data_IF_958833571546
#
_entry.id   IF_958833571546
#
_cell.length_a   1.000
_cell.length_b   1.000
_cell.length_c   1.000
_cell.angle_alpha   90.00
_cell.angle_beta   90.00
_cell.angle_gamma   90.00
#
_symmetry.space_group_name_H-M   'P 1'
#
loop_
_entity.id
_entity.type
_entity.pdbx_description
1 polymer ?
#
# COMPACT_ATOMS: atom_id res chain seq x y z
N UNK A 1 18.79 57.69 22.77
CA UNK A 1 18.37 57.49 21.26
C UNK A 1 18.93 55.92 21.00
N UNK A 2 18.20 54.88 21.77
CA UNK A 2 16.96 54.06 20.40
C UNK A 2 16.10 53.39 21.20
N UNK A 3 16.08 53.25 22.74
CA UNK A 3 15.90 51.56 22.89
C UNK A 3 14.12 51.82 23.04
N UNK A 4 13.66 53.41 23.00
CA UNK A 4 12.35 53.17 22.51
C UNK A 4 11.72 52.85 20.86
N UNK A 5 12.70 52.99 20.20
CA UNK A 5 12.11 52.84 19.06
C UNK A 5 12.81 51.60 18.65
N UNK A 6 13.35 50.60 19.03
CA UNK A 6 13.63 49.48 19.39
C UNK A 6 12.56 48.41 19.79
N UNK A 7 11.90 48.91 21.06
CA UNK A 7 10.31 48.54 21.75
C UNK A 7 9.56 48.78 20.56
N UNK A 8 9.31 49.92 20.01
CA UNK A 8 8.13 49.47 19.00
C UNK A 8 7.97 49.08 17.64
N UNK A 9 9.50 49.00 17.32
CA UNK A 9 9.52 47.83 16.49
C UNK A 9 9.42 46.07 16.53
N UNK A 10 9.57 46.18 18.04
CA UNK A 10 9.50 44.59 18.57
C UNK A 10 8.12 44.26 18.76
N UNK A 11 7.30 45.31 19.55
CA UNK A 11 6.33 45.18 19.30
C UNK A 11 5.22 45.38 18.10
N UNK A 12 5.63 45.70 17.45
CA UNK A 12 4.72 45.92 15.88
C UNK A 12 5.19 44.53 15.29
N UNK A 13 6.02 44.00 15.17
CA UNK A 13 6.59 42.55 14.47
C UNK A 13 5.87 41.36 15.54
N UNK A 14 5.62 41.34 16.80
CA UNK A 14 4.81 40.03 17.31
C UNK A 14 3.33 40.36 16.95
N UNK A 15 3.07 41.80 17.25
CA UNK A 15 1.40 42.19 16.50
C UNK A 15 1.30 41.57 14.75
N UNK A 16 2.02 41.85 14.30
CA UNK A 16 2.50 41.07 12.86
C UNK A 16 1.98 39.32 12.91
N UNK A 17 3.15 39.73 13.88
CA UNK A 17 3.08 37.53 13.58
C UNK A 17 1.99 36.70 14.27
N UNK A 18 0.94 37.61 15.24
CA UNK A 18 0.36 36.82 16.01
C UNK A 18 -1.49 37.60 15.12
N UNK A 19 -1.44 38.31 13.90
CA UNK A 19 -2.33 38.54 13.23
C UNK A 19 -2.30 37.28 12.07
N UNK A 20 -0.89 37.19 11.81
CA UNK A 20 -0.68 35.97 10.45
C UNK A 20 -0.77 34.47 11.11
N UNK A 21 -0.57 34.33 12.38
CA UNK A 21 -0.77 32.75 13.11
C UNK A 21 -2.47 32.88 13.15
N UNK A 22 -3.06 34.01 13.71
CA UNK A 22 -4.58 33.85 13.78
C UNK A 22 -5.05 33.66 12.17
N UNK A 23 -4.81 34.45 11.52
CA UNK A 23 -5.11 34.55 9.92
C UNK A 23 -5.08 32.46 9.37
N UNK A 24 -3.57 31.90 9.68
CA UNK A 24 -3.42 30.94 9.67
C UNK A 24 -4.51 29.69 10.05
N UNK A 25 -4.49 30.20 11.35
CA UNK A 25 -5.45 29.29 12.24
C UNK A 25 -7.01 29.39 11.96
N UNK A 26 -7.69 30.65 11.04
CA UNK A 26 -8.75 30.70 10.52
C UNK A 26 -8.66 29.56 9.28
N UNK A 27 -7.41 29.97 8.25
CA UNK A 27 -7.51 29.25 6.75
C UNK A 27 -7.38 28.13 6.97
N UNK A 28 -6.47 27.40 8.29
CA UNK A 28 -5.99 25.66 8.35
C UNK A 28 -7.66 25.39 9.34
N UNK A 29 -8.44 25.91 9.62
CA UNK A 29 -9.37 25.02 10.63
C UNK A 29 -10.47 24.47 9.17
N UNK A 30 -9.70 23.08 9.59
CA UNK A 30 -10.31 22.04 8.89
C UNK A 30 -11.95 21.90 9.40
N UNK A 31 -12.67 21.87 8.29
CA UNK A 31 -14.20 21.26 8.64
C UNK A 31 -14.28 20.16 9.52
N UNK A 32 -15.15 20.29 10.77
CA UNK A 32 -15.76 19.12 11.34
C UNK A 32 -16.22 18.15 10.25
N UNK A 33 -15.55 16.88 10.67
CA UNK A 33 -16.28 15.56 9.87
C UNK A 33 -17.62 15.87 10.59
N UNK A 34 -18.76 15.32 9.25
CA UNK A 34 -19.80 14.94 9.71
C UNK A 34 -19.84 13.90 10.50
N UNK A 35 -19.06 12.77 10.28
CA UNK A 35 -18.98 11.57 10.97
C UNK A 35 -17.85 11.42 11.12
N UNK A 36 -17.33 10.98 12.22
CA UNK A 36 -16.09 10.43 12.92
C UNK A 36 -15.12 8.94 11.93
N UNK A 37 -16.59 8.16 12.07
CA UNK A 37 -16.05 6.96 10.86
C UNK A 37 -17.66 6.43 10.72
N UNK A 38 -17.46 6.09 9.24
CA UNK A 38 -18.64 5.36 8.54
C UNK A 38 -18.99 3.64 9.36
N UNK A 39 -20.34 3.44 9.20
CA UNK A 39 -20.50 2.55 9.58
C UNK A 39 -19.89 1.03 9.16
N UNK A 40 -19.56 1.35 7.32
CA UNK A 40 -19.16 0.37 6.80
C UNK A 40 -17.63 -0.18 7.35
N UNK A 41 -17.14 1.16 7.93
CA UNK A 41 -15.82 1.22 8.28
C UNK A 41 -15.83 0.94 10.12
N UNK A 42 -16.75 0.88 10.09
CA UNK A 42 -16.85 0.08 11.96
C UNK A 42 -16.91 -1.28 11.82
N UNK A 43 -17.52 -1.83 11.07
CA UNK A 43 -17.92 -3.36 10.70
C UNK A 43 -16.66 -3.57 9.92
N UNK A 44 -15.72 -3.31 9.53
CA UNK A 44 -14.32 -4.16 9.42
C UNK A 44 -13.93 -4.64 10.09
N UNK A 45 -14.27 -4.60 11.67
CA UNK A 45 -14.02 -5.88 12.60
C UNK A 45 -14.67 -6.89 12.74
N UNK A 46 -16.26 -7.07 11.61
CA UNK A 46 -17.01 -8.12 11.83
C UNK A 46 -15.84 -8.89 11.38
N UNK A 47 -15.39 -9.99 11.28
CA UNK A 47 -14.71 -11.39 10.69
C UNK A 47 -14.80 -11.48 9.74
N UNK A 48 -16.01 -11.00 9.05
CA UNK A 48 -16.96 -11.76 7.21
C UNK A 48 -15.35 -11.36 6.43
N UNK A 49 -14.79 -10.23 5.76
CA UNK A 49 -13.82 -9.85 4.80
C UNK A 49 -12.35 -11.13 5.52
N UNK A 50 -11.94 -11.14 6.33
CA UNK A 50 -10.61 -11.51 7.05
C UNK A 50 -11.00 -13.60 6.85
N UNK A 51 -12.19 -13.38 7.39
CA UNK A 51 -12.61 -14.63 7.36
C UNK A 51 -12.47 -15.41 5.98
N UNK A 52 -13.63 -14.50 5.39
CA UNK A 52 -13.96 -15.03 3.29
C UNK A 52 -12.34 -15.20 3.23
N UNK A 53 -11.40 -14.40 3.17
CA UNK A 53 -9.93 -14.13 2.50
C UNK A 53 -9.46 -15.77 3.23
N UNK A 54 -9.62 -15.65 4.53
CA UNK A 54 -9.27 -17.04 5.11
C UNK A 54 -9.49 -18.59 4.53
N UNK A 55 -11.03 -18.37 4.30
CA UNK A 55 -11.43 -19.70 3.33
C UNK A 55 -11.17 -19.45 2.09
N UNK A 56 -11.34 -18.62 1.04
CA UNK A 56 -10.24 -18.60 -0.10
C UNK A 56 -8.95 -19.29 -0.14
N UNK A 57 -8.18 -18.92 0.62
CA UNK A 57 -7.03 -19.47 0.85
C UNK A 57 -6.70 -20.81 0.93
N UNK A 58 -7.87 -21.49 2.40
CA UNK A 58 -8.25 -22.61 2.03
C UNK A 58 -8.48 -23.62 1.28
N UNK A 59 -9.46 -22.76 0.16
CA UNK A 59 -10.17 -23.72 -0.25
C UNK A 59 -9.34 -24.35 -1.81
N UNK A 60 -9.27 -25.45 -1.99
CA UNK A 60 -8.37 -26.26 -3.16
C UNK A 60 -8.75 -26.18 -4.50
N UNK A 61 -9.64 -25.30 -4.66
CA UNK A 61 -10.27 -25.13 -6.16
C UNK A 61 -9.27 -23.76 -6.74
N UNK A 62 -8.28 -23.41 -6.25
CA UNK A 62 -7.29 -22.56 -6.85
C UNK A 62 -7.85 -21.27 -7.15
N UNK A 63 -9.47 -21.18 -6.68
CA UNK A 63 -9.70 -19.88 -6.47
C UNK A 63 -9.04 -18.58 -6.16
N UNK A 64 -8.63 -18.89 -4.91
CA UNK A 64 -7.35 -17.67 -4.99
C UNK A 64 -6.26 -17.30 -5.19
N UNK A 65 -5.82 -18.42 -6.53
CA UNK A 65 -4.82 -18.19 -7.77
C UNK A 65 -5.54 -17.31 -8.58
N UNK A 66 -7.11 -17.11 -8.88
CA UNK A 66 -7.73 -16.36 -9.98
C UNK A 66 -7.86 -15.03 -9.40
N UNK A 67 -7.60 -14.85 -8.04
CA UNK A 67 -8.34 -13.67 -7.55
C UNK A 67 -6.82 -12.92 -7.33
N UNK A 68 -6.02 -13.53 -7.27
CA UNK A 68 -4.42 -12.17 -7.23
C UNK A 68 -3.53 -13.03 -7.69
N UNK A 69 -3.95 -13.83 -8.97
CA UNK A 69 -2.69 -14.39 -10.09
C UNK A 69 -1.77 -14.69 -9.23
N UNK A 70 -1.49 -15.41 -8.21
CA UNK A 70 -0.54 -16.18 -7.57
C UNK A 70 -0.70 -17.49 -6.10
N UNK A 71 -0.24 -17.87 -6.35
CA UNK A 71 -0.62 -19.50 -5.62
C UNK A 71 -0.93 -18.98 -4.28
N UNK A 72 -1.22 -19.93 -3.21
CA UNK A 72 -1.52 -19.72 -1.92
C UNK A 72 0.09 -19.75 -1.28
N UNK A 73 1.22 -20.29 -1.63
CA UNK A 73 2.43 -21.00 -1.02
C UNK A 73 3.38 -19.73 -1.74
N UNK A 74 3.00 -18.83 -2.97
CA UNK A 74 4.17 -18.03 -2.89
C UNK A 74 3.60 -16.62 -2.01
N UNK A 75 2.02 -16.91 -1.66
CA UNK A 75 1.01 -15.71 -1.10
C UNK A 75 1.95 -15.70 0.26
N UNK A 76 1.91 -16.90 1.00
CA UNK A 76 2.46 -17.10 2.22
C UNK A 76 4.08 -16.94 2.42
N UNK A 77 4.64 -17.54 1.62
CA UNK A 77 6.30 -17.08 1.58
C UNK A 77 6.28 -15.08 1.50
N UNK A 78 5.96 -14.49 0.96
CA UNK A 78 6.29 -13.17 0.59
C UNK A 78 5.20 -12.66 1.93
N UNK A 79 3.92 -13.21 2.64
CA UNK A 79 3.43 -12.25 3.65
C UNK A 79 4.55 -12.20 5.05
N UNK A 80 5.45 -13.75 4.54
CA UNK A 80 6.07 -13.82 6.16
C UNK A 80 7.61 -13.09 5.86
N UNK A 81 8.16 -12.79 4.93
CA UNK A 81 9.19 -12.11 4.11
C UNK A 81 8.77 -10.50 4.32
N UNK A 82 7.52 -9.71 3.88
CA UNK A 82 7.32 -8.45 3.81
C UNK A 82 6.52 -7.96 5.48
N UNK A 83 5.81 -9.14 5.96
CA UNK A 83 4.94 -9.01 7.33
C UNK A 83 6.06 -8.00 8.31
N UNK A 84 7.16 -7.98 8.29
CA UNK A 84 7.95 -6.71 9.52
C UNK A 84 7.97 -5.60 8.63
N UNK A 85 8.11 -5.69 7.16
CA UNK A 85 8.21 -4.05 6.71
C UNK A 85 6.76 -3.33 6.92
N UNK A 86 5.45 -4.08 6.85
CA UNK A 86 4.05 -3.29 6.65
C UNK A 86 3.39 -3.66 7.21
N UNK A 87 3.44 -4.61 8.82
CA UNK A 87 3.03 -4.50 9.72
C UNK A 87 2.63 -3.26 10.31
N UNK A 88 1.77 -2.94 11.04
CA UNK A 88 0.63 -1.76 11.75
C UNK A 88 0.42 -2.14 13.29
N UNK A 89 0.62 -1.31 14.50
CA UNK A 89 0.07 -1.17 15.32
C UNK A 89 -1.35 -1.02 15.51
N UNK A 90 -2.25 -2.02 16.56
CA UNK A 90 -3.33 -1.39 16.70
C UNK A 90 -3.29 -0.09 17.61
N UNK A 91 -4.36 0.79 17.66
CA UNK A 91 -4.58 1.92 18.29
C UNK A 91 -5.41 2.04 18.95
N UNK A 92 -5.66 2.72 20.19
CA UNK A 92 -7.21 2.74 21.21
C UNK A 92 -8.51 3.12 20.73
N UNK A 93 -8.30 3.38 19.25
CA UNK A 93 -9.34 4.18 18.78
C UNK A 93 -9.54 3.32 17.66
N UNK A 94 -8.69 2.41 17.31
CA UNK A 94 -8.74 1.58 15.41
C UNK A 94 -8.31 0.48 15.62
N UNK A 95 -8.73 -0.71 15.17
CA UNK A 95 -7.58 -1.96 14.75
C UNK A 95 -6.85 -1.91 13.40
N UNK A 96 -5.81 -1.87 13.43
CA UNK A 96 -5.13 -2.01 12.37
C UNK A 96 -5.31 -3.28 11.11
N UNK A 97 -5.03 -2.91 9.68
CA UNK A 97 -5.51 -3.46 8.31
C UNK A 97 -4.73 -4.49 8.52
N UNK A 98 -5.04 -6.22 9.09
CA UNK A 98 -3.70 -6.81 9.09
C UNK A 98 -3.31 -7.10 7.82
N UNK A 99 -1.62 -7.27 8.17
CA UNK A 99 -0.88 -7.97 7.02
C UNK A 99 -1.33 -8.39 6.08
N UNK A 100 -1.93 -9.50 6.07
CA UNK A 100 -2.23 -10.31 5.31
C UNK A 100 -3.49 -9.64 4.17
N UNK A 101 -4.27 -8.62 4.82
CA UNK A 101 -5.12 -8.32 4.16
C UNK A 101 -4.66 -7.31 2.96
N UNK A 102 -3.54 -6.20 3.42
CA UNK A 102 -2.66 -5.46 2.78
C UNK A 102 -2.59 -6.10 1.23
N UNK A 103 -1.35 -7.06 1.89
CA UNK A 103 -1.13 -7.80 0.73
C UNK A 103 -1.93 -8.02 -0.13
N UNK A 104 -3.18 -9.11 -0.10
CA UNK A 104 -4.16 -9.12 -0.60
C UNK A 104 -4.51 -8.31 -1.63
N UNK A 105 -5.11 -7.05 -1.07
CA UNK A 105 -5.63 -5.69 -1.68
C UNK A 105 -4.76 -5.36 -2.83
N UNK A 106 -3.05 -5.44 -2.15
CA UNK A 106 -2.20 -5.21 -3.29
C UNK A 106 -2.28 -5.61 -3.98
N UNK A 107 -2.25 -7.09 -3.87
CA UNK A 107 -2.12 -8.34 -5.33
C UNK A 107 -3.07 -8.42 -6.41
N UNK A 108 -4.42 -8.15 -5.74
CA UNK A 108 -5.60 -7.74 -6.43
C UNK A 108 -5.98 -6.76 -7.20
N UNK A 109 -5.28 -5.41 -6.89
CA UNK A 109 -4.92 -4.21 -7.59
C UNK A 109 -4.20 -4.09 -8.22
N UNK A 110 -3.31 -5.28 -8.36
CA UNK A 110 -2.07 -5.16 -9.30
C UNK A 110 -2.03 -6.06 -10.29
N UNK A 111 -3.89 -7.50 -10.23
CA UNK A 111 -3.80 -8.43 -11.00
C UNK A 111 -4.71 -8.04 -11.81
N UNK A 112 -5.71 -6.91 -11.42
CA UNK A 112 -7.03 -6.63 -12.23
C UNK A 112 -6.74 -5.00 -12.73
N UNK A 113 -6.41 -3.81 -11.94
CA UNK A 113 -6.34 -2.61 -11.82
C UNK A 113 -7.29 -2.24 -11.77
N UNK A 114 -7.76 -2.44 -10.72
CA UNK A 114 -9.17 -2.22 -10.21
C UNK A 114 -9.08 -0.45 -9.60
N UNK A 115 -10.26 -0.17 -9.69
CA UNK A 115 -10.37 1.26 -9.03
C UNK A 115 -9.70 1.03 -7.54
N UNK A 116 -9.37 2.09 -6.59
CA UNK A 116 -9.70 2.39 -4.79
C UNK A 116 -11.01 2.05 -4.83
N UNK A 117 -12.00 3.03 -5.58
CA UNK A 117 -13.45 2.60 -4.83
C UNK A 117 -14.03 1.27 -5.22
N UNK A 118 -13.73 0.47 -6.46
CA UNK A 118 -14.29 -0.66 -6.60
C UNK A 118 -13.70 -1.63 -5.28
N UNK A 119 -12.19 -1.58 -4.91
CA UNK A 119 -11.38 -2.25 -3.61
C UNK A 119 -12.01 -1.56 -2.44
N UNK A 120 -12.63 -1.03 -2.28
CA UNK A 120 -13.40 -0.28 -1.05
C UNK A 120 -14.22 -1.56 -0.63
N UNK A 121 -15.46 -1.00 -1.57
CA UNK A 121 -16.15 -2.14 -1.21
C UNK A 121 -16.30 -3.70 -1.20
N UNK A 122 -15.36 -4.05 -1.67
CA UNK A 122 -14.64 -5.35 -1.88
C UNK A 122 -13.81 -5.78 -0.29
N UNK A 123 -13.07 -5.03 0.23
CA UNK A 123 -12.34 -4.99 1.23
C UNK A 123 -13.14 -4.93 3.06
N UNK A 124 -13.99 -3.61 2.51
CA UNK A 124 -14.34 -2.47 3.76
C UNK A 124 -13.37 -1.82 4.08
N UNK A 125 -12.46 -1.15 3.09
CA UNK A 125 -11.26 -0.47 3.70
C UNK A 125 -11.33 0.73 2.78
N UNK A 126 -11.38 2.14 3.44
CA UNK A 126 -11.50 3.67 2.95
C UNK A 126 -10.66 3.54 1.42
N UNK A 127 -11.23 4.15 0.64
CA UNK A 127 -9.93 4.48 -0.41
C UNK A 127 -8.64 5.08 -0.14
N UNK A 128 -8.75 5.90 0.61
CA UNK A 128 -7.86 6.67 1.14
C UNK A 128 -6.59 5.79 1.62
N UNK A 129 -7.29 5.11 2.62
CA UNK A 129 -6.01 4.11 3.25
C UNK A 129 -5.54 3.06 2.19
N UNK A 130 -6.58 2.67 1.57
CA UNK A 130 -5.81 1.54 -0.16
C UNK A 130 -4.84 2.63 -0.82
N UNK A 131 -5.20 3.86 -1.28
CA UNK A 131 -3.85 4.52 -1.61
C UNK A 131 -2.50 4.35 -0.75
N UNK A 132 -2.51 4.85 0.09
CA UNK A 132 -1.33 4.44 1.02
C UNK A 132 -0.85 3.13 1.41
N UNK A 133 -1.56 1.72 1.55
CA UNK A 133 -1.59 0.84 1.75
C UNK A 133 -0.51 -0.09 0.28
N UNK A 134 -1.69 0.21 -1.13
CA UNK A 134 -0.72 -0.35 -2.43
C UNK A 134 0.97 0.16 -2.91
N UNK A 135 1.31 2.11 -2.21
CA UNK A 135 2.57 1.89 -2.56
C UNK A 135 3.04 1.20 -1.20
N UNK A 136 3.12 1.23 -0.20
CA UNK A 136 3.96 0.80 0.86
C UNK A 136 4.35 -0.62 0.74
N UNK A 137 2.75 -1.50 0.31
CA UNK A 137 3.49 -2.79 0.13
C UNK A 137 3.93 -2.96 -1.30
N UNK A 138 4.14 -2.35 -2.38
CA UNK A 138 4.99 -2.79 -3.69
C UNK A 138 6.49 -2.13 -3.08
N UNK A 139 6.40 -1.22 -2.36
CA UNK A 139 7.93 -0.80 -2.13
C UNK A 139 8.50 -2.07 -1.62
N UNK A 140 7.99 -2.47 -0.27
CA UNK A 140 8.26 -3.70 0.29
C UNK A 140 8.37 -5.03 -0.30
N UNK A 141 7.45 -5.07 -1.31
CA UNK A 141 7.81 -6.34 -2.12
C UNK A 141 9.10 -6.06 -3.09
N UNK A 142 9.50 -4.58 -3.30
CA UNK A 142 10.41 -4.94 -4.59
C UNK A 142 11.47 -4.88 -3.60
N UNK A 143 11.86 -4.56 -1.77
CA UNK A 143 12.91 -4.65 -1.11
C UNK A 143 12.67 -5.99 -1.20
N UNK A 144 12.17 -6.75 -0.74
CA UNK A 144 12.52 -8.35 -0.67
C UNK A 144 12.61 -9.04 -2.27
N UNK A 145 11.66 -8.71 -2.96
CA UNK A 145 12.18 -9.30 -4.09
C UNK A 145 13.32 -9.26 -4.74
N UNK A 146 14.34 -7.90 -4.65
CA UNK A 146 15.23 -7.61 -5.40
C UNK A 146 16.68 -8.67 -4.98
N UNK A 147 16.31 -9.17 -3.92
CA UNK A 147 17.36 -10.39 -3.41
C UNK A 147 17.40 -11.35 -4.48
N UNK A 148 16.28 -12.17 -4.52
CA UNK A 148 15.54 -13.21 -5.16
C UNK A 148 15.92 -13.04 -6.92
N UNK A 149 15.02 -11.53 -7.35
CA UNK A 149 15.51 -11.53 -9.10
C UNK A 149 16.83 -10.89 -9.24
N UNK A 150 17.68 -12.07 -9.80
CA UNK A 150 18.82 -11.72 -10.70
C UNK A 150 18.29 -11.57 -12.05
N UNK A 151 18.47 -10.30 -12.70
CA UNK A 151 17.88 -9.82 -14.09
C UNK A 151 19.69 -10.15 -14.07
N UNK A 152 19.13 -11.25 -15.43
CA UNK A 152 20.38 -11.32 -16.37
C UNK A 152 20.66 -9.54 -17.36
N UNK A 153 21.39 -9.07 -16.97
CA UNK A 153 22.45 -7.57 -17.52
C UNK A 153 22.21 -7.84 -18.84
N UNK A 154 22.03 -7.64 -20.05
CA UNK A 154 22.35 -7.03 -21.54
C UNK A 154 23.06 -8.04 -22.48
N UNK A 155 23.99 -9.26 -21.89
CA UNK A 155 24.55 -9.60 -22.28
C UNK A 155 24.13 -11.43 -22.60
N UNK A 156 23.28 -11.62 -21.27
CA UNK A 156 22.93 -13.41 -21.57
C UNK A 156 22.00 -13.72 -22.13
N UNK A 157 21.40 -12.81 -23.01
CA UNK A 157 20.13 -12.84 -24.27
C UNK A 157 21.03 -13.80 -25.51
N UNK A 158 21.98 -13.29 -25.50
CA UNK A 158 22.70 -13.61 -27.23
C UNK A 158 23.46 -15.14 -26.72
N UNK A 159 23.22 -15.77 -25.84
CA UNK A 159 24.26 -17.18 -25.46
C UNK A 159 22.76 -18.38 -25.94
N UNK A 160 21.69 -17.90 -25.87
CA UNK A 160 20.44 -18.67 -25.94
C UNK A 160 20.14 -18.92 -27.01
N UNK A 161 20.09 -18.09 -28.11
CA UNK A 161 19.48 -18.11 -29.27
C UNK A 161 20.64 -19.62 -29.98
N UNK A 162 22.22 -19.25 -29.38
CA UNK A 162 22.79 -20.27 -30.54
C UNK A 162 22.30 -21.34 -30.13
N UNK A 163 22.19 -21.75 -28.61
CA UNK A 163 21.96 -23.13 -28.36
C UNK A 163 20.26 -23.73 -28.88
N UNK A 164 19.29 -22.67 -29.00
CA UNK A 164 17.74 -22.94 -29.59
C UNK A 164 18.33 -23.34 -31.30
N UNK A 165 19.53 -21.85 -32.05
CA UNK A 165 19.49 -22.82 -33.54
C UNK A 165 19.92 -24.34 -33.61
N UNK A 166 20.93 -24.78 -32.48
CA UNK A 166 21.48 -26.15 -32.75
C UNK A 166 20.53 -27.37 -32.90
N UNK A 167 19.25 -27.04 -32.44
CA UNK A 167 18.44 -28.37 -32.30
C UNK A 167 17.73 -28.28 -33.48
N UNK A 168 17.59 -27.83 -34.40
CA UNK A 168 17.09 -27.66 -35.66
C UNK A 168 16.86 -28.26 -36.57
N UNK A 169 18.92 -28.72 -36.87
CA UNK A 169 19.39 -29.23 -38.17
C UNK A 169 20.13 -30.95 -37.86
N UNK A 170 19.87 -32.12 -38.01
CA UNK A 170 19.02 -32.13 -39.62
C UNK A 170 18.11 -33.52 -39.23
N UNK A 171 17.06 -33.57 -39.88
CA UNK A 171 16.25 -34.88 -40.32
C UNK A 171 15.73 -34.40 -41.67
N UNK A 172 16.36 -34.50 -42.67
CA UNK A 172 16.29 -34.66 -44.41
C UNK A 172 17.69 -35.62 -44.84
N UNK A 173 16.73 -37.15 -44.87
CA UNK A 173 17.91 -37.48 -45.55
C UNK A 173 16.52 -38.34 -46.52
#
# INVERSE_FOLDING_TARGET
MDDSAAALMVSALAYYNLVNITIRNRLNKKRPRRWWVTQIHLSRTSLSMQSQLGELIAEPSGEFKKFTRMSTTDFEFLLNKISPLISKKDTQLRKAVPTRMRLAITLRYLATGDSFQSLHFLFNVSPQLISTIVPEVCKALNQVLRKEIQIPLKNGWKSKKDSAQNFLQPLVQ
#
